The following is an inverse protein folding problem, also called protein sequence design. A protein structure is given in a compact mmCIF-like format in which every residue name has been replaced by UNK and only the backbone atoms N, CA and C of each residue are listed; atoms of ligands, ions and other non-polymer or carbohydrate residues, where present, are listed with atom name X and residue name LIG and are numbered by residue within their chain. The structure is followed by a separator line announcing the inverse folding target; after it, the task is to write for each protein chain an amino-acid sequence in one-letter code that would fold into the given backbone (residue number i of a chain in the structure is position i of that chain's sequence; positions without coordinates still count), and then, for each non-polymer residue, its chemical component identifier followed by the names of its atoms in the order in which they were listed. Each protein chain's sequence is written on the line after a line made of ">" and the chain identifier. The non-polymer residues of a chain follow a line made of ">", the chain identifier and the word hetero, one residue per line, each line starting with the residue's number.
data_IF_671498852026
#
_entry.id   IF_671498852026
#
_cell.length_a   1.000
_cell.length_b   1.000
_cell.length_c   1.000
_cell.angle_alpha   90.00
_cell.angle_beta   90.00
_cell.angle_gamma   90.00
#
_symmetry.space_group_name_H-M   'P 1'
#
loop_
_entity.id
_entity.type
_entity.pdbx_description
1 polymer ?
#
# COMPACT_ATOMS: atom_id res chain seq x y z
N UNK A 1 9.09 -3.24 -6.38
CA UNK A 1 9.08 -2.97 -7.61
C UNK A 1 8.82 -1.62 -8.15
N UNK A 2 7.52 -0.83 -7.81
CA UNK A 2 6.38 0.16 -8.06
C UNK A 2 7.92 1.27 -7.89
N UNK A 3 8.41 1.38 -6.33
CA UNK A 3 9.17 2.67 -6.50
C UNK A 3 10.51 2.55 -7.01
N UNK A 4 11.07 1.37 -7.66
CA UNK A 4 12.17 1.41 -8.37
C UNK A 4 12.02 1.68 -9.66
N UNK A 5 10.65 1.42 -9.96
CA UNK A 5 10.60 1.96 -11.40
C UNK A 5 10.16 3.54 -11.58
N UNK A 6 9.68 3.76 -10.51
CA UNK A 6 8.92 4.76 -10.40
C UNK A 6 10.37 6.02 -10.10
N UNK A 7 11.34 5.39 -9.45
CA UNK A 7 12.58 6.51 -9.91
C UNK A 7 13.68 5.94 -10.92
N UNK A 8 13.50 5.18 -11.39
CA UNK A 8 14.15 5.08 -12.91
C UNK A 8 13.63 6.13 -14.03
N UNK A 9 11.97 6.20 -13.92
CA UNK A 9 11.48 7.00 -15.14
C UNK A 9 11.46 8.31 -14.22
N UNK A 10 11.68 8.84 -13.49
CA UNK A 10 11.69 10.38 -12.45
C UNK A 10 10.66 11.03 -12.26
N UNK A 11 9.58 9.52 -11.56
CA UNK A 11 8.12 9.85 -11.42
C UNK A 11 7.79 10.06 -10.15
N UNK A 12 8.51 9.67 -9.40
CA UNK A 12 8.26 9.80 -7.76
C UNK A 12 7.87 10.90 -7.20
N UNK A 13 7.76 12.15 -7.73
CA UNK A 13 6.94 13.50 -7.15
C UNK A 13 5.96 13.23 -7.53
N UNK A 14 5.81 12.74 -8.25
CA UNK A 14 3.64 12.42 -8.94
C UNK A 14 2.85 11.69 -7.84
N UNK A 15 3.45 10.76 -6.71
CA UNK A 15 3.05 10.14 -5.83
C UNK A 15 2.53 11.00 -4.29
N UNK A 16 3.80 12.03 -4.17
CA UNK A 16 3.38 12.06 -2.59
C UNK A 16 2.82 13.12 -3.03
N UNK A 17 2.14 14.20 -3.90
CA UNK A 17 0.79 15.18 -3.57
C UNK A 17 -0.26 15.01 -4.27
N UNK A 18 -1.39 14.65 -3.80
CA UNK A 18 -2.51 14.56 -4.19
C UNK A 18 -2.68 15.85 -5.38
N UNK A 19 -3.73 14.97 -6.55
CA UNK A 19 -3.80 15.77 -7.71
C UNK A 19 -4.60 17.02 -7.75
N UNK A 20 -4.77 17.90 -8.12
CA UNK A 20 -4.99 19.21 -8.12
C UNK A 20 -6.48 19.06 -7.85
N UNK A 21 -7.12 19.38 -7.94
CA UNK A 21 -8.75 20.24 -7.68
C UNK A 21 -9.08 20.53 -9.09
N UNK A 22 -9.83 20.38 -10.10
CA UNK A 22 -10.35 20.43 -11.30
C UNK A 22 -10.60 22.43 -11.22
N UNK A 23 -9.98 22.95 -12.48
CA UNK A 23 -10.68 24.42 -12.62
C UNK A 23 -11.90 24.47 -12.26
N UNK A 24 -12.81 25.94 -11.33
CA UNK A 24 -13.83 26.37 -11.75
C UNK A 24 -14.18 26.93 -12.97
N UNK A 25 -15.12 27.15 -13.02
CA UNK A 25 -15.86 27.82 -14.74
C UNK A 25 -15.09 29.06 -14.66
N UNK A 26 -15.09 30.18 -14.01
CA UNK A 26 -13.90 31.21 -13.63
C UNK A 26 -12.91 30.98 -13.66
N UNK A 27 -12.26 30.32 -13.62
CA UNK A 27 -10.21 30.06 -13.60
C UNK A 27 -10.16 30.76 -15.02
N UNK A 28 -8.87 31.06 -14.39
CA UNK A 28 -7.69 31.51 -15.35
C UNK A 28 -7.33 30.85 -16.48
N UNK A 29 -6.88 31.21 -17.57
CA UNK A 29 -6.65 30.16 -18.55
C UNK A 29 -5.16 29.47 -18.46
N UNK A 30 -4.53 30.50 -17.35
CA UNK A 30 -2.81 29.45 -16.71
C UNK A 30 -3.56 28.45 -15.75
N UNK A 31 -4.34 28.91 -15.13
CA UNK A 31 -4.86 27.78 -14.08
C UNK A 31 -5.36 26.94 -14.54
N UNK A 32 -5.97 26.68 -15.77
CA UNK A 32 -6.96 25.96 -16.28
C UNK A 32 -5.90 24.85 -17.30
N UNK A 33 -4.46 25.62 -18.26
CA UNK A 33 -3.38 25.23 -18.37
C UNK A 33 -2.62 23.77 -17.45
N UNK A 34 -2.13 25.07 -16.62
CA UNK A 34 -1.63 24.05 -15.07
C UNK A 34 -2.22 22.77 -14.99
N UNK A 35 -3.30 22.72 -14.64
CA UNK A 35 -4.35 21.83 -13.82
C UNK A 35 -4.17 20.70 -15.30
N UNK A 36 -4.43 20.74 -16.48
CA UNK A 36 -4.46 20.03 -17.51
C UNK A 36 -2.92 19.11 -17.84
N UNK A 37 -1.87 19.93 -17.58
CA UNK A 37 -0.17 19.67 -17.33
C UNK A 37 -0.29 18.51 -16.37
N UNK A 38 -1.18 18.97 -15.26
CA UNK A 38 -1.03 17.91 -14.23
C UNK A 38 -1.90 16.78 -14.22
N UNK A 39 -3.06 16.87 -14.34
CA UNK A 39 -4.21 15.75 -14.96
C UNK A 39 -2.69 14.69 -16.10
N UNK A 40 -2.58 15.09 -17.18
CA UNK A 40 -1.84 14.40 -18.00
C UNK A 40 -0.14 13.26 -17.21
N UNK A 41 0.36 14.45 -16.26
CA UNK A 41 1.46 13.72 -15.77
C UNK A 41 1.48 12.41 -14.53
N UNK A 42 -0.44 12.43 -14.01
CA UNK A 42 -0.73 12.06 -13.11
C UNK A 42 -0.94 10.59 -13.93
N UNK A 43 -2.22 10.89 -14.78
CA UNK A 43 -2.76 9.70 -15.69
C UNK A 43 -1.30 8.50 -16.23
N UNK A 44 -0.21 9.65 -16.51
CA UNK A 44 0.82 8.46 -16.80
C UNK A 44 1.27 7.99 -15.99
N UNK A 45 1.46 8.32 -14.68
CA UNK A 45 2.05 7.86 -13.62
C UNK A 45 0.86 6.64 -13.16
N UNK A 46 -0.06 7.06 -12.88
CA UNK A 46 -1.34 6.14 -12.49
C UNK A 46 -0.93 4.61 -13.20
N UNK A 47 -0.67 4.92 -14.69
CA UNK A 47 -0.86 3.81 -16.06
C UNK A 47 0.39 2.73 -15.81
N UNK A 48 1.46 3.48 -15.48
CA UNK A 48 2.33 3.09 -15.21
C UNK A 48 2.86 2.43 -13.80
N UNK A 49 1.76 3.00 -12.93
CA UNK A 49 1.56 2.02 -11.43
C UNK A 49 0.92 0.82 -11.74
N UNK A 50 0.02 0.93 -12.45
CA UNK A 50 -0.73 -0.10 -12.82
C UNK A 50 -0.48 -1.42 -13.06
N UNK A 51 0.87 -1.05 -14.24
CA UNK A 51 1.19 -2.18 -14.94
C UNK A 51 2.70 -3.21 -13.97
N UNK A 52 2.81 -2.17 -13.29
CA UNK A 52 3.47 -2.81 -12.04
C UNK A 52 2.89 -3.66 -10.98
N UNK A 53 1.48 -4.01 -11.02
CA UNK A 53 0.80 -4.72 -10.05
C UNK A 53 -0.04 -5.64 -11.02
N UNK A 54 0.07 -6.94 -9.68
CA UNK A 54 -0.22 -7.84 -10.13
C UNK A 54 -1.96 -7.45 -10.67
N UNK A 55 -2.89 -8.51 -11.22
CA UNK A 55 -3.96 -8.64 -12.05
C UNK A 55 -5.08 -8.28 -11.49
N UNK A 56 -5.44 -9.00 -10.02
CA UNK A 56 -6.16 -9.07 -8.71
C UNK A 56 -6.10 -7.27 -7.96
N UNK A 57 -5.05 -6.61 -8.40
CA UNK A 57 -4.88 -5.07 -7.58
C UNK A 57 -5.16 -4.41 -8.53
N UNK A 58 -4.72 -4.58 -10.04
CA UNK A 58 -5.13 -3.96 -11.09
C UNK A 58 -6.79 -2.87 -11.52
N UNK A 59 -7.44 -4.41 -10.99
CA UNK A 59 -8.17 -4.29 -11.13
C UNK A 59 -9.43 -3.18 -9.83
N UNK A 60 -8.73 -3.27 -8.96
CA UNK A 60 -9.15 -2.66 -7.86
C UNK A 60 -8.53 -0.99 -7.62
N UNK A 61 -7.73 -0.61 -8.55
CA UNK A 61 -7.05 0.31 -8.66
C UNK A 61 -7.05 0.96 -9.69
N UNK A 62 -8.03 0.98 -10.71
CA UNK A 62 -8.18 1.06 -12.10
C UNK A 62 -8.97 2.76 -12.36
N UNK A 63 -9.67 2.87 -11.48
CA UNK A 63 -10.08 4.15 -10.87
C UNK A 63 -9.23 5.07 -9.98
N UNK A 64 -8.51 4.71 -9.38
CA UNK A 64 -7.53 6.21 -8.66
C UNK A 64 -6.31 6.55 -9.16
N UNK A 65 -6.11 7.75 -8.49
CA UNK A 65 -5.12 8.38 -9.02
C UNK A 65 -3.89 8.05 -8.73
N UNK A 66 -2.49 8.11 -9.08
CA UNK A 66 -1.26 7.58 -8.93
C UNK A 66 -0.88 8.05 -6.85
N UNK A 67 -1.63 9.28 -6.50
CA UNK A 67 -1.31 9.81 -5.16
C UNK A 67 -2.37 9.00 -4.41
N UNK A 68 -3.65 8.13 -5.02
CA UNK A 68 -4.43 7.77 -4.26
C UNK A 68 -4.45 5.74 -3.94
N UNK A 69 -3.88 5.54 -4.74
CA UNK A 69 -3.34 4.24 -5.27
C UNK A 69 -2.22 4.05 -4.13
N UNK A 70 -0.88 4.49 -4.00
CA UNK A 70 0.19 4.40 -3.22
C UNK A 70 -0.33 4.48 -1.46
N UNK A 71 -1.54 5.68 -0.99
CA UNK A 71 -1.90 5.40 0.11
C UNK A 71 -2.58 4.11 0.40
N UNK A 72 -3.52 3.91 -0.32
CA UNK A 72 -4.39 2.98 -0.30
C UNK A 72 -3.37 1.52 -0.36
N UNK A 73 -2.26 1.36 -1.46
CA UNK A 73 -1.32 0.17 -1.03
C UNK A 73 -0.44 0.43 0.67
N UNK A 74 -0.04 1.41 0.90
CA UNK A 74 0.43 1.72 2.30
C UNK A 74 -0.76 1.01 3.31
N UNK A 75 -1.95 1.60 2.99
CA UNK A 75 -2.81 1.48 3.94
C UNK A 75 -3.24 0.21 4.33
N UNK A 76 -3.25 -0.88 3.31
CA UNK A 76 -3.60 -2.09 2.84
C UNK A 76 -2.36 -2.98 3.49
N UNK A 77 -1.09 -2.82 3.39
CA UNK A 77 -0.01 -3.64 4.07
C UNK A 77 0.55 -3.13 5.10
N UNK A 78 0.54 -1.84 5.95
CA UNK A 78 0.32 -1.72 7.31
C UNK A 78 -0.54 -2.38 7.64
N UNK A 79 -2.06 -2.17 7.98
CA UNK A 79 -3.15 -2.61 8.01
C UNK A 79 -2.94 -4.05 8.49
N UNK A 80 -2.43 -4.83 7.21
CA UNK A 80 -2.18 -6.33 6.92
C UNK A 80 -1.10 -6.49 7.98
N UNK A 81 -0.35 -6.10 7.92
CA UNK A 81 1.37 -6.08 9.32
C UNK A 81 0.47 -6.29 10.34
N UNK A 82 -0.26 -4.92 10.90
CA UNK A 82 -0.41 -4.80 11.81
C UNK A 82 -1.63 -6.25 12.26
N UNK A 83 -2.23 -6.94 11.71
CA UNK A 83 -3.13 -7.77 11.65
C UNK A 83 -2.39 -8.94 12.01
N UNK A 84 -1.75 -9.30 11.24
CA UNK A 84 -1.01 -10.48 11.36
C UNK A 84 -0.18 -10.25 12.85
N UNK A 85 0.60 -9.03 13.22
CA UNK A 85 1.54 -9.62 14.32
C UNK A 85 0.32 -9.04 15.82
N UNK A 86 -0.93 -8.67 15.66
CA UNK A 86 -1.60 -9.09 16.58
C UNK A 86 -2.23 -10.01 16.68
N UNK A 87 -2.38 -10.93 15.64
CA UNK A 87 -2.98 -12.20 15.54
C UNK A 87 -1.72 -12.86 16.15
N UNK A 88 -0.92 -12.81 16.24
CA UNK A 88 0.53 -13.43 16.48
C UNK A 88 0.58 -13.71 17.85
N UNK A 89 0.55 -12.21 18.36
CA UNK A 89 0.54 -11.84 20.09
C UNK A 89 -0.45 -12.46 20.70
N UNK A 90 -1.31 -12.35 19.70
CA UNK A 90 -3.08 -13.04 20.49
C UNK A 90 -2.62 -14.49 20.42
N UNK A 91 -1.84 -15.04 19.63
CA UNK A 91 -1.94 -17.06 19.12
C UNK A 91 -0.56 -16.69 20.10
N UNK A 92 0.24 -16.37 20.64
CA UNK A 92 1.34 -16.77 21.68
C UNK A 92 1.10 -16.58 23.02
N UNK A 93 -0.19 -15.69 23.40
CA UNK A 93 -0.79 -15.19 24.43
C UNK A 93 -1.23 -16.11 24.87
N UNK A 94 -2.49 -16.68 24.30
CA UNK A 94 -3.39 -18.39 24.68
C UNK A 94 -2.60 -19.50 24.44
N UNK A 95 -1.29 -19.36 23.98
CA UNK A 95 -0.76 -20.82 23.65
C UNK A 95 -0.21 -21.28 25.13
N UNK A 96 -0.81 -22.17 26.20
CA UNK A 96 -0.89 -22.74 27.06
C UNK A 96 -0.66 -24.12 27.01
N UNK A 97 0.39 -24.54 27.91
CA UNK A 97 0.76 -26.04 27.59
C UNK A 97 -0.62 -26.99 27.74
N UNK A 98 -1.30 -27.73 26.90
CA UNK A 98 -2.01 -28.80 27.23
C UNK A 98 -1.58 -29.95 28.40
N UNK A 99 -2.67 -30.93 28.80
CA UNK A 99 -2.15 -31.46 29.58
C UNK A 99 -1.82 -32.92 29.21
N UNK A 100 -0.86 -33.57 29.75
CA UNK A 100 -0.12 -34.45 29.01
C UNK A 100 0.82 -34.21 27.58
N UNK A 101 0.85 -32.38 27.24
CA UNK A 101 1.64 -32.25 26.11
C UNK A 101 3.32 -32.15 26.76
N UNK A 102 4.00 -32.43 25.72
CA UNK A 102 5.40 -32.45 26.15
C UNK A 102 5.77 -31.20 26.19
N UNK A 103 6.85 -30.74 27.17
CA UNK A 103 7.04 -29.44 27.54
C UNK A 103 7.85 -28.98 26.20
N UNK A 104 8.61 -29.73 25.44
CA UNK A 104 9.28 -29.71 24.68
C UNK A 104 8.87 -28.96 23.29
N UNK A 105 7.71 -29.85 22.90
CA UNK A 105 6.82 -29.53 21.91
C UNK A 105 6.12 -28.42 22.20
N UNK A 106 5.86 -27.94 23.16
CA UNK A 106 5.03 -26.47 23.40
C UNK A 106 5.85 -25.53 23.63
N UNK A 107 7.50 -25.45 23.93
CA UNK A 107 8.39 -24.86 23.84
C UNK A 107 8.38 -24.31 22.29
N UNK A 108 8.86 -25.39 21.20
CA UNK A 108 8.98 -25.15 19.26
C UNK A 108 7.56 -24.64 19.25
N UNK A 109 6.33 -25.00 19.95
CA UNK A 109 5.19 -23.81 19.50
C UNK A 109 5.65 -22.53 20.00
N UNK A 110 5.81 -22.40 20.80
CA UNK A 110 5.71 -20.91 21.65
C UNK A 110 6.71 -20.43 20.75
N UNK A 111 7.60 -20.64 20.44
CA UNK A 111 9.25 -20.13 20.17
C UNK A 111 8.50 -19.87 18.37
N UNK A 112 7.78 -20.71 17.65
CA UNK A 112 7.36 -20.53 16.18
C UNK A 112 6.46 -19.61 16.29
N UNK A 113 5.64 -18.82 17.17
CA UNK A 113 5.13 -17.30 17.42
C UNK A 113 5.96 -16.08 17.61
N UNK A 114 6.87 -16.22 18.46
CA UNK A 114 8.36 -15.51 18.63
C UNK A 114 9.07 -14.91 17.56
N UNK A 115 9.35 -15.96 16.60
CA UNK A 115 9.87 -15.77 14.98
C UNK A 115 9.81 -15.11 14.09
N UNK A 116 8.06 -15.30 14.53
CA UNK A 116 7.19 -14.50 13.52
C UNK A 116 6.65 -13.06 13.85
N UNK A 117 7.32 -12.65 15.36
CA UNK A 117 7.26 -10.99 15.85
C UNK A 117 8.49 -10.71 15.46
#
# INVERSE_FOLDING_TARGET
>A
NLRITLRYVGRLQHIDTPLRNPPTIDATPEHAATYHTSFVENEKTALLMLACMPPELQKDMDDRTAFDMVNELINMFQNQASQETYDTQRQLYVCKMEDGQLGSSHVLKMKSYIDKL
#
